data_IF_700528489507
#
_entry.id   IF_700528489507
#
_cell.length_a   1.000
_cell.length_b   1.000
_cell.length_c   1.000
_cell.angle_alpha   90.00
_cell.angle_beta   90.00
_cell.angle_gamma   90.00
#
_symmetry.space_group_name_H-M   'P 1'
#
loop_
_entity.id
_entity.type
_entity.pdbx_description
1 polymer ?
#
# COMPACT_ATOMS: atom_id res chain seq x y z
N UNK A 1 1.96 7.52 -22.71
CA UNK A 1 3.02 7.78 -22.22
C UNK A 1 2.59 8.69 -21.11
N UNK A 2 3.03 8.49 -20.30
CA UNK A 2 2.50 9.69 -18.93
C UNK A 2 4.47 10.64 -18.77
N UNK A 3 3.57 11.76 -18.18
CA UNK A 3 4.63 12.91 -18.50
C UNK A 3 5.80 13.23 -17.99
N UNK A 4 7.16 13.29 -18.07
CA UNK A 4 7.98 12.83 -16.88
C UNK A 4 7.96 13.83 -15.76
N UNK A 5 7.84 13.14 -14.80
CA UNK A 5 7.85 13.45 -13.45
C UNK A 5 8.71 13.68 -12.54
N UNK A 6 9.30 15.02 -12.47
CA UNK A 6 10.89 15.69 -11.77
C UNK A 6 10.24 15.37 -10.54
N UNK A 7 11.74 14.45 -9.66
CA UNK A 7 11.49 14.18 -8.41
C UNK A 7 12.97 14.40 -7.96
N UNK A 8 12.73 15.26 -6.36
CA UNK A 8 14.28 15.60 -5.49
C UNK A 8 14.63 14.78 -4.88
N UNK A 9 15.69 14.03 -4.45
CA UNK A 9 16.05 13.15 -3.64
C UNK A 9 16.35 13.93 -2.47
N UNK A 10 16.37 13.16 -1.26
CA UNK A 10 15.92 12.28 -0.85
C UNK A 10 14.68 11.89 -1.41
N UNK A 11 14.04 11.05 -1.67
CA UNK A 11 12.43 10.97 -1.95
C UNK A 11 12.43 9.08 -2.34
N UNK A 12 10.83 8.80 -1.41
CA UNK A 12 10.72 7.20 -1.98
C UNK A 12 9.17 7.55 -2.84
N UNK A 13 9.52 6.77 -4.27
CA UNK A 13 8.84 6.64 -5.37
C UNK A 13 7.63 5.49 -5.08
N UNK A 14 6.46 5.41 -4.47
CA UNK A 14 5.47 3.95 -4.98
C UNK A 14 5.16 3.79 -5.79
N UNK A 15 5.10 3.26 -6.83
CA UNK A 15 4.29 2.77 -7.80
C UNK A 15 3.42 1.14 -7.48
N UNK A 16 2.15 1.03 -7.07
CA UNK A 16 1.91 0.29 -6.50
C UNK A 16 1.38 -0.93 -7.59
N UNK A 17 1.40 -0.40 -8.83
CA UNK A 17 0.83 -1.51 -10.36
C UNK A 17 2.12 -1.28 -10.99
N UNK A 18 2.18 -2.43 -11.99
CA UNK A 18 3.03 -2.75 -12.53
C UNK A 18 3.30 -1.68 -13.82
N UNK A 19 3.77 -0.48 -13.90
CA UNK A 19 3.99 0.83 -14.90
C UNK A 19 5.68 0.35 -15.16
N UNK A 20 5.19 0.08 -16.92
CA UNK A 20 6.53 0.93 -17.36
C UNK A 20 7.27 1.91 -17.15
N UNK A 21 8.04 2.29 -16.58
CA UNK A 21 8.85 3.34 -16.10
C UNK A 21 10.32 3.08 -16.10
N UNK A 22 11.04 4.64 -15.99
CA UNK A 22 12.24 4.28 -16.10
C UNK A 22 12.87 5.69 -15.32
N UNK A 23 14.26 6.28 -14.75
CA UNK A 23 14.32 6.30 -13.70
C UNK A 23 15.85 7.21 -14.46
N UNK A 24 16.19 8.75 -14.55
CA UNK A 24 16.77 9.61 -15.13
C UNK A 24 17.51 10.04 -13.81
N UNK A 25 18.94 10.33 -13.53
CA UNK A 25 19.29 11.19 -12.70
C UNK A 25 19.67 12.43 -13.71
N UNK A 26 19.83 13.60 -13.28
CA UNK A 26 19.52 14.91 -13.87
C UNK A 26 20.93 15.85 -13.42
N UNK A 27 21.33 15.78 -11.90
CA UNK A 27 22.38 16.09 -12.15
C UNK A 27 24.48 15.72 -12.43
N UNK A 28 24.63 16.52 -12.07
CA UNK A 28 26.51 16.06 -12.06
C UNK A 28 27.00 15.00 -11.20
N UNK A 29 26.42 14.75 -10.07
CA UNK A 29 26.78 14.03 -9.27
C UNK A 29 25.90 12.71 -9.37
N UNK A 30 25.34 12.51 -9.91
CA UNK A 30 24.18 11.69 -10.33
C UNK A 30 23.05 11.11 -9.11
N UNK A 31 22.52 9.38 -8.54
CA UNK A 31 21.44 9.70 -7.64
C UNK A 31 21.96 8.68 -7.43
N UNK A 32 21.90 8.06 -6.21
CA UNK A 32 21.70 6.64 -5.65
C UNK A 32 20.42 6.21 -5.70
N UNK A 33 20.12 4.92 -6.05
CA UNK A 33 18.71 4.14 -6.40
C UNK A 33 18.64 3.30 -5.69
N UNK A 34 17.45 2.46 -5.04
CA UNK A 34 17.63 1.85 -4.60
C UNK A 34 16.04 1.52 -5.05
N UNK A 35 15.72 0.24 -5.78
CA UNK A 35 14.46 -0.35 -6.13
C UNK A 35 14.37 -1.50 -5.84
N UNK A 36 13.07 -2.12 -5.03
CA UNK A 36 12.45 -2.77 -4.38
C UNK A 36 11.28 -3.08 -4.98
N UNK A 37 10.69 -4.17 -5.22
CA UNK A 37 9.33 -4.82 -5.84
C UNK A 37 8.65 -5.54 -4.41
N UNK A 38 7.59 -5.49 -3.90
CA UNK A 38 6.65 -6.32 -3.25
C UNK A 38 5.82 -7.08 -3.98
N UNK A 39 6.25 -8.29 -3.77
CA UNK A 39 5.64 -9.06 -4.85
C UNK A 39 4.15 -9.62 -4.40
N UNK A 40 3.58 -9.54 -3.45
CA UNK A 40 2.15 -9.38 -3.01
C UNK A 40 1.89 -7.99 -1.96
N UNK A 41 1.36 -7.01 -2.78
CA UNK A 41 0.40 -6.00 -2.31
C UNK A 41 -1.42 -7.01 -2.14
N UNK A 42 -1.22 -7.52 -1.13
CA UNK A 42 -2.80 -8.05 -1.25
C UNK A 42 -3.90 -7.11 -1.08
N UNK A 43 -4.69 -7.14 -1.85
CA UNK A 43 -6.14 -6.69 -1.82
C UNK A 43 -6.27 -6.47 -0.68
N UNK A 44 -6.72 -4.91 -0.41
CA UNK A 44 -7.24 -4.30 -0.81
C UNK A 44 -6.16 -2.95 -1.13
N UNK A 45 -4.97 -3.04 -1.09
CA UNK A 45 -3.70 -2.07 -0.89
C UNK A 45 -3.57 -1.22 -2.44
N UNK A 46 -3.71 -2.52 -3.00
CA UNK A 46 -3.59 -1.73 -4.73
C UNK A 46 -4.45 -1.02 -5.37
N UNK A 47 -5.65 -1.07 -5.11
CA UNK A 47 -6.75 -0.37 -5.69
C UNK A 47 -6.74 0.98 -4.64
N UNK A 48 -6.70 1.31 -3.40
CA UNK A 48 -6.67 2.41 -2.48
C UNK A 48 -5.51 2.95 -3.26
N UNK A 49 -4.27 3.04 -3.31
CA UNK A 49 -2.76 3.63 -3.38
C UNK A 49 -2.77 4.41 -4.66
N UNK A 50 -2.58 5.64 -5.25
CA UNK A 50 -2.30 6.27 -6.31
C UNK A 50 -1.44 5.66 -7.49
N UNK A 51 -1.82 5.73 -8.36
CA UNK A 51 -0.93 5.14 -9.73
C UNK A 51 0.83 5.79 -9.15
N UNK A 52 1.37 6.90 -8.59
CA UNK A 52 2.15 7.30 -8.69
C UNK A 52 2.25 8.02 -7.67
N UNK A 53 3.07 7.72 -6.57
CA UNK A 53 2.99 8.35 -4.81
C UNK A 53 5.26 9.08 -4.60
N UNK A 54 4.57 10.05 -4.74
CA UNK A 54 6.37 10.56 -4.55
C UNK A 54 6.30 11.53 -2.84
N UNK A 55 6.96 10.79 -2.59
CA UNK A 55 7.29 11.22 -0.55
C UNK A 55 8.73 11.84 -0.36
N UNK A 56 8.00 13.31 -0.03
CA UNK A 56 9.70 13.78 -0.06
C UNK A 56 10.33 13.44 1.74
N UNK A 57 11.55 12.89 1.65
CA UNK A 57 11.75 12.53 3.23
C UNK A 57 12.27 13.57 4.15
N UNK A 58 12.63 14.81 2.53
CA UNK A 58 12.96 15.71 3.74
C UNK A 58 12.19 16.35 4.60
N UNK A 59 10.76 16.05 4.64
CA UNK A 59 10.13 16.70 4.87
C UNK A 59 9.18 15.17 6.08
N UNK A 60 9.54 14.41 6.00
CA UNK A 60 8.85 12.88 6.53
C UNK A 60 10.29 11.82 7.42
N UNK A 61 9.74 12.76 8.90
CA UNK A 61 11.21 12.08 9.51
C UNK A 61 10.96 10.61 9.70
N UNK A 62 9.77 10.05 9.71
CA UNK A 62 9.29 8.63 10.16
C UNK A 62 9.90 7.64 9.03
N UNK A 63 9.94 7.98 8.00
CA UNK A 63 10.29 7.36 6.52
C UNK A 63 12.16 7.15 6.43
N UNK A 64 12.76 8.58 7.34
CA UNK A 64 13.58 9.16 6.57
C UNK A 64 15.09 7.82 7.32
N UNK A 65 14.78 7.78 8.64
CA UNK A 65 15.50 6.35 9.10
C UNK A 65 15.26 4.99 8.39
N UNK A 66 14.34 4.11 8.32
CA UNK A 66 14.41 3.06 8.02
C UNK A 66 14.59 3.32 6.52
N UNK A 67 14.20 4.27 5.36
CA UNK A 67 15.03 4.59 4.35
C UNK A 67 16.98 4.62 4.52
N UNK A 68 17.16 5.08 5.32
CA UNK A 68 18.76 5.28 5.31
C UNK A 68 19.11 4.15 6.24
N UNK A 69 18.72 3.14 6.80
CA UNK A 69 19.07 1.82 7.21
C UNK A 69 19.12 0.68 5.89
N UNK A 70 18.24 1.08 4.94
CA UNK A 70 18.25 0.07 3.88
C UNK A 70 19.45 0.24 3.16
N UNK A 71 19.73 1.38 2.85
CA UNK A 71 20.91 1.86 1.99
C UNK A 71 22.31 1.29 3.10
N UNK A 72 22.49 1.98 4.14
CA UNK A 72 23.72 1.44 5.10
C UNK A 72 23.35 -0.46 5.28
N UNK A 73 22.70 -1.25 4.66
CA UNK A 73 22.43 -2.61 5.02
C UNK A 73 23.40 -2.71 3.84
N UNK A 74 22.60 -2.48 2.65
CA UNK A 74 22.97 -2.64 1.41
C UNK A 74 24.08 -2.33 1.16
N UNK A 75 24.67 -1.55 1.75
CA UNK A 75 26.22 -1.43 1.21
C UNK A 75 27.31 -1.70 2.18
N UNK A 76 26.87 -2.29 3.35
CA UNK A 76 27.85 -2.85 4.38
C UNK A 76 27.83 -4.68 4.17
N UNK A 77 26.87 -5.20 3.49
CA UNK A 77 26.66 -6.50 2.73
C UNK A 77 27.32 -7.75 4.19
N UNK A 78 26.89 -7.23 5.37
CA UNK A 78 27.02 -8.14 6.22
C UNK A 78 26.29 -9.73 6.18
N UNK A 79 26.76 -10.40 7.07
CA UNK A 79 26.43 -11.76 6.94
C UNK A 79 24.68 -11.55 7.30
N UNK A 80 23.63 -12.33 6.62
CA UNK A 80 22.35 -12.62 6.57
C UNK A 80 21.72 -10.96 6.12
N UNK A 81 22.74 -9.73 5.48
CA UNK A 81 21.87 -8.41 4.81
C UNK A 81 20.62 -8.42 3.69
N UNK A 82 20.21 -9.55 3.30
CA UNK A 82 19.57 -9.87 2.35
C UNK A 82 18.22 -10.41 3.01
N UNK A 83 18.18 -11.15 4.56
CA UNK A 83 17.03 -11.24 5.30
C UNK A 83 17.00 -9.60 6.21
N UNK A 84 17.90 -8.93 6.16
CA UNK A 84 17.85 -7.26 7.14
C UNK A 84 16.93 -6.56 5.94
N UNK A 85 17.86 -6.42 4.95
CA UNK A 85 16.67 -5.49 4.03
C UNK A 85 15.23 -6.29 3.41
N UNK A 86 15.16 -7.00 3.84
CA UNK A 86 13.34 -7.89 3.46
C UNK A 86 12.52 -7.66 4.79
N UNK A 87 12.85 -7.29 5.96
CA UNK A 87 12.52 -6.79 6.61
C UNK A 87 12.60 -5.52 7.49
N UNK A 88 13.55 -4.85 6.75
CA UNK A 88 13.35 -3.25 6.57
C UNK A 88 12.58 -2.81 6.25
N UNK A 89 12.51 -3.93 4.35
CA UNK A 89 11.51 -2.83 3.45
C UNK A 89 10.02 -2.99 3.49
N UNK A 90 9.92 -4.49 4.81
CA UNK A 90 8.22 -4.51 5.42
C UNK A 90 8.26 -3.68 6.22
N UNK A 91 8.97 -3.50 6.71
CA UNK A 91 8.94 -2.20 8.48
C UNK A 91 8.27 -0.51 7.74
N UNK A 92 9.24 -0.47 6.74
CA UNK A 92 9.44 0.52 5.81
C UNK A 92 7.77 0.90 4.91
N UNK A 93 7.37 -0.42 4.65
CA UNK A 93 6.32 0.04 4.24
C UNK A 93 5.21 0.32 4.80
N UNK A 94 5.20 -0.67 6.38
CA UNK A 94 3.86 -0.70 7.05
C UNK A 94 3.96 0.95 7.21
N UNK A 95 5.53 1.28 7.55
CA UNK A 95 5.33 3.03 8.25
C UNK A 95 5.14 4.31 7.07
N UNK A 96 5.23 3.56 5.72
CA UNK A 96 5.04 4.47 4.35
C UNK A 96 3.05 4.21 4.45
N UNK A 97 2.69 3.28 4.37
CA UNK A 97 1.00 3.65 4.62
C UNK A 97 0.43 4.08 5.76
N UNK A 98 0.88 3.99 6.80
CA UNK A 98 0.59 4.91 8.01
C UNK A 98 0.73 6.36 7.55
N UNK A 99 1.81 6.58 7.16
CA UNK A 99 2.61 8.01 6.40
C UNK A 99 0.80 8.67 5.30
N UNK A 100 0.62 7.90 4.61
CA UNK A 100 -0.47 8.11 3.60
C UNK A 100 -1.76 7.91 4.24
N UNK A 101 -1.89 7.30 4.99
CA UNK A 101 -3.41 7.57 5.72
C UNK A 101 -3.45 8.78 6.63
N UNK A 102 -2.01 8.88 7.63
CA UNK A 102 -2.13 10.69 7.98
C UNK A 102 -2.45 12.12 7.39
N UNK A 103 -1.88 11.45 6.13
CA UNK A 103 -2.21 12.63 5.22
C UNK A 103 -3.12 12.91 4.31
N UNK A 104 -4.54 11.52 4.54
CA UNK A 104 -5.51 11.58 3.71
C UNK A 104 -5.19 11.25 2.72
N UNK A 105 -3.78 10.79 2.11
CA UNK A 105 -3.65 10.06 0.40
C UNK A 105 -3.89 9.23 -0.42
N UNK A 106 -4.82 7.82 0.77
CA UNK A 106 -5.78 6.87 0.24
C UNK A 106 -6.74 7.48 -0.21
N UNK A 107 -7.40 7.40 -1.37
CA UNK A 107 -8.86 7.34 -2.23
C UNK A 107 -8.98 6.08 -1.92
N UNK A 108 -10.17 6.12 -1.21
CA UNK A 108 -10.86 4.92 -1.02
C UNK A 108 -11.40 4.74 0.52
N UNK A 109 -12.81 4.32 0.31
CA UNK A 109 -13.42 3.83 1.42
C UNK A 109 -12.99 2.20 2.57
N UNK A 110 -11.62 1.69 1.82
CA UNK A 110 -11.57 0.63 1.94
C UNK A 110 -10.91 0.74 3.21
N UNK A 111 -10.24 1.48 3.52
CA UNK A 111 -9.18 1.65 4.93
C UNK A 111 -10.57 2.33 6.12
N UNK A 112 -11.21 3.48 5.60
CA UNK A 112 -12.45 3.39 7.08
C UNK A 112 -13.66 1.84 6.34
N UNK A 113 -13.46 1.11 5.77
CA UNK A 113 -13.98 -0.34 5.89
C UNK A 113 -13.34 -1.29 6.93
N UNK A 114 -11.96 -1.01 6.96
CA UNK A 114 -11.04 -1.55 7.56
C UNK A 114 -11.01 -1.15 8.72
N UNK A 115 -11.30 -0.11 9.23
CA UNK A 115 -11.75 0.62 10.43
C UNK A 115 -12.72 0.85 11.61
N UNK A 116 -14.20 0.51 10.06
CA UNK A 116 -15.32 -0.48 10.45
C UNK A 116 -15.71 -1.85 11.36
N UNK A 117 -15.84 -1.59 12.28
CA UNK A 117 -15.80 -2.95 13.07
C UNK A 117 -16.73 -3.98 12.77
N UNK A 118 -17.73 -3.55 11.40
CA UNK A 118 -18.30 -4.57 10.85
C UNK A 118 -18.32 -5.04 9.81
N UNK A 119 -17.65 -3.94 9.09
CA UNK A 119 -17.07 -4.25 7.63
C UNK A 119 -15.66 -4.80 7.36
N UNK A 120 -14.91 -4.41 8.69
CA UNK A 120 -13.33 -4.85 8.84
C UNK A 120 -13.64 -5.98 9.65
N UNK A 121 -14.59 -7.28 10.20
CA UNK A 121 -13.96 -8.75 9.97
C UNK A 121 -14.59 -9.22 8.54
N UNK A 122 -15.78 -8.73 7.88
CA UNK A 122 -16.00 -9.38 6.35
C UNK A 122 -14.76 -9.03 5.49
N UNK A 123 -14.20 -8.20 5.48
CA UNK A 123 -12.75 -7.80 4.53
C UNK A 123 -11.78 -8.84 4.78
N UNK A 124 -11.35 -9.18 6.49
CA UNK A 124 -10.59 -9.74 6.55
C UNK A 124 -10.70 -11.05 5.79
N UNK A 125 -11.82 -11.52 6.66
CA UNK A 125 -12.23 -13.03 6.10
C UNK A 125 -12.10 -13.26 4.68
N UNK A 126 -12.51 -12.71 3.98
CA UNK A 126 -12.51 -12.54 2.17
C UNK A 126 -10.89 -12.26 2.04
N UNK A 127 -10.43 -11.96 2.44
CA UNK A 127 -8.43 -12.40 2.00
C UNK A 127 -7.77 -13.73 2.89
N UNK A 128 -8.37 -13.90 4.00
CA UNK A 128 -7.82 -15.16 4.56
C UNK A 128 -8.58 -16.38 3.62
N UNK A 129 -9.66 -16.24 3.22
CA UNK A 129 -9.81 -17.32 2.17
C UNK A 129 -10.76 -17.07 1.32
N UNK A 130 -10.04 -16.49 0.03
CA UNK A 130 -10.22 -15.92 -1.16
C UNK A 130 -11.56 -17.31 -1.72
N UNK A 131 -10.78 -18.52 -1.87
CA UNK A 131 -11.22 -19.94 -2.35
C UNK A 131 -12.79 -20.10 -1.77
N UNK A 132 -12.81 -18.99 -1.09
CA UNK A 132 -14.33 -19.67 -0.04
C UNK A 132 -15.46 -18.95 -1.35
N UNK A 133 -16.67 -19.87 -1.12
CA UNK A 133 -17.73 -19.33 -2.04
C UNK A 133 -18.43 -18.63 -0.90
N UNK A 134 -18.33 -17.02 -1.64
CA UNK A 134 -18.51 -15.81 -0.97
C UNK A 134 -20.13 -15.31 -1.48
N UNK A 135 -20.83 -15.16 -0.51
CA UNK A 135 -21.89 -14.81 -1.08
C UNK A 135 -22.99 -13.60 -0.28
N UNK A 136 -23.26 -12.77 -0.75
CA UNK A 136 -23.77 -11.27 0.02
C UNK A 136 -24.40 -11.97 0.87
N UNK A 137 -25.30 -13.18 1.22
CA UNK A 137 -25.90 -13.52 2.64
C UNK A 137 -25.04 -13.51 3.51
N UNK A 138 -23.56 -14.74 2.87
CA UNK A 138 -22.84 -15.16 4.15
C UNK A 138 -22.20 -13.54 4.71
N UNK A 139 -21.52 -12.70 3.33
CA UNK A 139 -20.82 -11.63 3.62
C UNK A 139 -22.01 -10.89 5.04
N UNK A 140 -23.30 -10.40 4.45
CA UNK A 140 -24.05 -9.63 5.70
C UNK A 140 -24.20 -10.49 7.37
N UNK A 141 -24.16 -12.25 7.15
CA UNK A 141 -24.60 -12.37 8.19
C UNK A 141 -22.84 -12.57 8.95
N UNK A 142 -21.65 -12.45 8.83
CA UNK A 142 -20.43 -11.41 9.29
C UNK A 142 -20.76 -10.64 9.75
N UNK A 143 -21.09 -9.85 8.88
CA UNK A 143 -21.59 -7.96 9.01
C UNK A 143 -22.36 -8.04 10.81
N UNK A 144 -23.00 -8.73 10.89
CA UNK A 144 -24.28 -8.67 11.93
C UNK A 144 -25.41 -7.57 10.94
N UNK A 145 -25.41 -7.59 9.81
CA UNK A 145 -26.60 -6.70 9.05
C UNK A 145 -27.53 -7.50 8.22
N UNK A 146 -28.45 -6.98 7.72
CA UNK A 146 -29.35 -7.63 6.99
C UNK A 146 -28.63 -7.58 5.49
N UNK A 147 -29.24 -8.10 4.17
CA UNK A 147 -28.45 -8.60 3.27
C UNK A 147 -28.50 -7.08 2.58
N UNK A 148 -29.52 -6.28 2.65
CA UNK A 148 -29.38 -4.80 1.36
C UNK A 148 -28.94 -3.86 2.68
N UNK A 149 -28.83 -3.44 3.98
CA UNK A 149 -27.90 -3.19 4.82
C UNK A 149 -26.53 -2.97 4.43
N UNK A 150 -26.37 -4.14 4.41
CA UNK A 150 -24.87 -4.47 4.23
C UNK A 150 -24.48 -3.91 2.98
N UNK A 151 -25.60 -4.43 1.77
CA UNK A 151 -24.73 -3.79 0.10
C UNK A 151 -24.75 -2.45 0.13
N UNK A 152 -25.63 -1.75 0.88
CA UNK A 152 -26.07 0.06 0.98
C UNK A 152 -24.45 0.27 1.41
N UNK A 153 -24.27 -0.40 2.98
CA UNK A 153 -23.38 0.18 3.75
C UNK A 153 -21.71 -0.10 3.01
N UNK A 154 -21.40 -1.38 2.60
CA UNK A 154 -20.31 -1.84 1.52
C UNK A 154 -20.33 -0.77 0.23
N UNK A 155 -21.16 -0.85 -0.32
CA UNK A 155 -21.11 0.28 -1.61
C UNK A 155 -20.65 1.98 -0.83
N UNK A 156 -20.95 2.23 0.43
CA UNK A 156 -21.30 3.27 0.89
C UNK A 156 -19.77 3.74 0.85
N UNK A 157 -18.92 2.68 1.78
CA UNK A 157 -17.94 2.70 2.82
C UNK A 157 -16.58 2.54 1.67
N UNK A 158 -16.97 1.55 0.50
CA UNK A 158 -16.02 0.50 0.04
C UNK A 158 -15.73 1.34 -1.91
N UNK A 159 -16.95 1.72 -1.86
CA UNK A 159 -17.20 2.49 -3.51
C UNK A 159 -17.58 1.76 -4.54
N UNK A 160 -17.82 0.04 -4.43
CA UNK A 160 -17.92 -0.54 -5.06
C UNK A 160 -19.18 -1.55 -4.49
N UNK A 161 -19.71 -2.89 -5.03
CA UNK A 161 -20.56 -3.73 -4.80
C UNK A 161 -19.42 -4.90 -4.17
N UNK A 162 -20.44 -5.36 -3.28
CA UNK A 162 -19.46 -6.55 -2.87
C UNK A 162 -19.24 -7.54 -3.50
N UNK A 163 -19.75 -8.19 -4.41
CA UNK A 163 -19.80 -9.30 -5.32
C UNK A 163 -18.81 -8.63 -6.38
N UNK A 164 -18.75 -7.52 -6.60
CA UNK A 164 -17.46 -7.02 -7.75
C UNK A 164 -16.58 -6.77 -6.93
N UNK A 165 -16.36 -6.71 -5.54
CA UNK A 165 -15.31 -6.66 -4.60
C UNK A 165 -14.60 -8.16 -4.90
N UNK A 166 -14.95 -9.19 -4.99
CA UNK A 166 -14.57 -10.81 -5.59
C UNK A 166 -13.90 -10.82 -6.46
#
# INVERSE_FOLDING_TARGET
GFAPLNVRAPSVLLLPRALEHWVQGSGPQGVDLMCATLSELAPPLDMILPDVTVIDLTATSSLQRPVELLFEEAEARAFGYRAAIDRLLQYTFVVLVRHLIDRQLLSGGVLEAMVDSRLGVVLSMLHESPEHDWTLDSMAELAHLSRSAFALRFVQVVGIPPLTYL
#
